data_IF_225410845035
#
_entry.id   IF_225410845035
#
_cell.length_a   1.000
_cell.length_b   1.000
_cell.length_c   1.000
_cell.angle_alpha   90.00
_cell.angle_beta   90.00
_cell.angle_gamma   90.00
#
_symmetry.space_group_name_H-M   'P 1'
#
loop_
_entity.id
_entity.type
_entity.pdbx_description
1 polymer ?
#
# COMPACT_ATOMS: atom_id res chain seq x y z
N UNK A 1 -1.06 -20.90 17.92
CA UNK A 1 -0.86 -20.09 16.45
C UNK A 1 -1.84 -18.18 17.64
N UNK A 2 -1.12 -17.05 17.67
CA UNK A 2 -1.39 -15.92 17.92
C UNK A 2 -2.59 -14.98 17.40
N UNK A 3 -3.43 -14.50 17.93
CA UNK A 3 -4.99 -14.15 16.76
C UNK A 3 -4.39 -13.47 16.11
N UNK A 4 -3.75 -12.51 16.18
CA UNK A 4 -2.92 -11.08 14.97
C UNK A 4 -2.36 -12.23 14.17
N UNK A 5 -2.05 -13.39 13.78
CA UNK A 5 -1.22 -14.34 12.73
C UNK A 5 -1.93 -14.19 11.66
N UNK A 6 -3.57 -14.33 12.06
CA UNK A 6 -4.67 -14.98 11.29
C UNK A 6 -4.79 -14.28 10.15
N UNK A 7 -4.88 -12.92 9.97
CA UNK A 7 -5.03 -12.23 8.39
C UNK A 7 -3.78 -12.36 7.37
N UNK A 8 -2.67 -12.65 8.00
CA UNK A 8 -1.47 -13.25 7.06
C UNK A 8 -1.24 -14.79 6.75
N UNK A 9 -1.88 -15.63 7.97
CA UNK A 9 -1.98 -17.13 7.62
C UNK A 9 -3.21 -17.10 6.37
N UNK A 10 -4.14 -16.55 6.41
CA UNK A 10 -5.32 -16.62 5.35
C UNK A 10 -4.98 -15.86 4.14
N UNK A 11 -4.67 -14.74 3.91
CA UNK A 11 -4.05 -13.78 3.09
C UNK A 11 -2.79 -14.43 1.81
N UNK A 12 -1.81 -15.69 2.79
CA UNK A 12 -1.03 -15.88 2.12
C UNK A 12 -1.23 -17.54 1.47
N UNK A 13 -2.47 -17.97 2.25
CA UNK A 13 -3.45 -19.51 1.71
C UNK A 13 -4.30 -18.69 0.45
N UNK A 14 -5.08 -17.44 0.58
CA UNK A 14 -5.55 -17.64 -0.51
C UNK A 14 -4.90 -16.83 -1.54
N UNK A 15 -4.19 -15.62 -1.63
CA UNK A 15 -3.33 -15.05 -2.68
C UNK A 15 -2.10 -15.48 -3.11
N UNK A 16 -2.16 -16.68 -3.84
CA UNK A 16 -1.00 -17.24 -5.17
C UNK A 16 -0.55 -16.42 -6.25
N UNK A 17 -1.14 -15.23 -6.72
CA UNK A 17 -0.96 -14.31 -7.87
C UNK A 17 -0.53 -13.27 -7.66
N UNK A 18 -0.63 -12.93 -6.51
CA UNK A 18 -0.32 -11.16 -6.13
C UNK A 18 -0.13 -11.49 -4.90
N UNK A 19 0.46 -10.12 -4.22
CA UNK A 19 1.24 -9.74 -2.88
C UNK A 19 0.32 -9.94 -2.30
N UNK A 20 0.51 -10.80 -1.22
CA UNK A 20 -1.01 -11.56 0.12
C UNK A 20 -0.54 -9.79 1.37
N UNK A 21 0.30 -9.31 1.36
CA UNK A 21 0.30 -8.48 2.34
C UNK A 21 -0.75 -6.76 1.52
N UNK A 22 -0.11 -6.40 0.70
CA UNK A 22 -1.24 -5.36 -0.38
C UNK A 22 -3.03 -5.80 -0.17
N UNK A 23 -3.26 -7.24 -0.31
CA UNK A 23 -4.63 -7.80 0.26
C UNK A 23 -4.54 -7.07 1.55
N UNK A 24 -4.35 -7.39 2.46
CA UNK A 24 -4.62 -7.12 3.96
C UNK A 24 -4.92 -5.45 3.87
N UNK A 25 -3.75 -4.77 3.06
CA UNK A 25 -3.43 -3.21 3.35
C UNK A 25 -5.09 -2.39 2.54
N UNK A 26 -4.79 -3.40 1.40
CA UNK A 26 -6.56 -3.14 0.56
C UNK A 26 -7.69 -2.83 1.17
N UNK A 27 -7.73 -4.01 2.06
CA UNK A 27 -8.90 -3.90 2.93
C UNK A 27 -9.10 -3.33 3.87
N UNK A 28 -7.96 -2.99 4.63
CA UNK A 28 -7.50 -1.87 5.98
C UNK A 28 -8.07 -0.41 4.90
N UNK A 29 -7.69 -0.62 4.34
CA UNK A 29 -7.52 0.81 3.49
C UNK A 29 -9.28 1.24 3.22
N UNK A 30 -10.09 0.37 2.60
CA UNK A 30 -11.36 0.52 2.57
C UNK A 30 -12.23 0.77 4.24
N UNK A 31 -11.92 -0.39 4.64
CA UNK A 31 -12.43 0.18 6.06
C UNK A 31 -12.25 0.97 6.87
N UNK A 32 -11.06 1.53 6.98
CA UNK A 32 -10.49 3.11 7.48
C UNK A 32 -11.25 4.02 6.73
N UNK A 33 -11.15 4.28 5.55
CA UNK A 33 -11.99 5.48 4.71
C UNK A 33 -13.58 5.54 5.15
N UNK A 34 -14.31 4.34 5.21
CA UNK A 34 -15.62 4.02 5.33
C UNK A 34 -15.87 4.32 7.32
N UNK A 35 -14.79 3.89 7.98
CA UNK A 35 -15.13 4.58 9.36
C UNK A 35 -14.60 5.99 9.68
N UNK A 36 -13.55 6.84 8.81
CA UNK A 36 -13.70 8.19 8.64
C UNK A 36 -14.67 8.78 8.75
N UNK A 37 -16.01 8.43 8.08
CA UNK A 37 -17.09 9.06 7.89
C UNK A 37 -18.23 8.64 8.62
N UNK A 38 -17.94 7.61 9.45
CA UNK A 38 -18.83 7.46 10.38
C UNK A 38 -19.19 8.73 11.75
N UNK A 39 -20.53 8.88 12.08
CA UNK A 39 -20.95 10.10 12.53
C UNK A 39 -20.39 10.33 14.05
N UNK A 40 -20.04 8.59 14.48
CA UNK A 40 -19.26 8.65 15.83
C UNK A 40 -18.12 8.97 15.60
N UNK A 41 -17.65 8.79 14.80
CA UNK A 41 -16.06 8.93 14.49
C UNK A 41 -16.04 11.02 14.24
N UNK A 42 -16.90 11.18 13.47
CA UNK A 42 -16.88 12.57 13.66
C UNK A 42 -17.66 14.02 14.23
N UNK A 43 -17.73 13.09 15.62
CA UNK A 43 -18.24 13.69 16.64
C UNK A 43 -17.42 13.45 17.70
N UNK A 44 -16.25 12.85 17.66
CA UNK A 44 -14.93 12.76 18.51
C UNK A 44 -14.48 14.39 18.25
N UNK A 45 -14.16 14.80 19.22
CA UNK A 45 -13.60 16.18 18.95
C UNK A 45 -11.98 15.79 18.96
N UNK A 46 -11.12 15.16 18.98
CA UNK A 46 -10.07 14.73 18.82
C UNK A 46 -9.81 14.43 17.45
N UNK A 47 -10.70 13.79 16.72
CA UNK A 47 -10.58 12.98 15.25
C UNK A 47 -11.17 14.63 14.36
N UNK A 48 -12.37 14.91 15.17
CA UNK A 48 -12.47 16.28 14.18
C UNK A 48 -11.33 16.98 13.63
N UNK A 49 -10.53 17.38 15.12
CA UNK A 49 -9.73 18.41 14.98
C UNK A 49 -8.10 17.56 14.01
N UNK A 50 -8.58 16.57 13.85
CA UNK A 50 -6.81 15.97 13.52
C UNK A 50 -7.49 16.01 11.72
N UNK A 51 -9.19 15.84 11.47
CA UNK A 51 -9.12 15.37 10.44
C UNK A 51 -9.11 17.05 9.63
N UNK A 52 -9.28 17.92 10.46
CA UNK A 52 -9.45 19.54 10.17
C UNK A 52 -7.75 19.54 9.89
N UNK A 53 -6.93 19.29 10.70
CA UNK A 53 -5.48 19.48 10.06
C UNK A 53 -4.89 18.63 9.64
N UNK A 54 -5.35 17.85 8.80
CA UNK A 54 -4.83 17.04 7.83
C UNK A 54 -4.95 16.80 6.17
N UNK A 55 -3.92 16.56 5.24
CA UNK A 55 -4.90 16.47 4.22
C UNK A 55 -5.10 14.66 3.58
N UNK A 56 -5.47 14.90 2.58
CA UNK A 56 -6.01 13.84 1.74
C UNK A 56 -5.15 13.89 0.04
N UNK A 57 -4.72 13.23 0.19
CA UNK A 57 -4.02 12.79 -1.12
C UNK A 57 -4.95 12.79 -1.96
N UNK A 58 -4.69 13.11 -3.72
CA UNK A 58 -5.74 13.15 -4.61
C UNK A 58 -6.68 11.94 -4.29
N UNK A 59 -5.90 10.80 -4.53
CA UNK A 59 -6.62 9.32 -4.64
C UNK A 59 -7.46 8.94 -3.78
N UNK A 60 -6.86 9.01 -2.22
CA UNK A 60 -7.60 9.42 -1.08
C UNK A 60 -8.87 9.97 -0.87
N UNK A 61 -9.04 11.22 -1.67
CA UNK A 61 -10.30 11.93 -2.10
C UNK A 61 -10.79 11.89 -2.94
N UNK A 62 -10.62 11.11 -4.29
CA UNK A 62 -11.53 10.34 -4.91
C UNK A 62 -11.80 8.91 -4.78
N UNK A 63 -10.99 8.58 -3.98
CA UNK A 63 -11.77 6.91 -2.82
C UNK A 63 -12.80 7.52 -2.17
N UNK A 64 -12.52 8.70 -1.18
CA UNK A 64 -13.53 9.40 -0.30
C UNK A 64 -14.89 9.66 -0.48
N UNK A 65 -14.58 10.31 -1.89
CA UNK A 65 -16.16 10.48 -3.06
C UNK A 65 -16.93 9.94 -3.62
N UNK A 66 -15.82 8.41 -3.30
CA UNK A 66 -16.70 7.27 -4.17
C UNK A 66 -17.33 6.50 -3.02
N UNK A 67 -17.49 7.06 -1.81
CA UNK A 67 -18.06 6.55 -0.56
C UNK A 67 -19.40 6.74 -0.47
N UNK A 68 -20.51 6.01 0.05
CA UNK A 68 -21.66 6.32 -0.03
C UNK A 68 -22.14 7.22 1.28
N UNK A 69 -21.26 7.17 2.05
CA UNK A 69 -21.67 8.44 3.07
C UNK A 69 -21.38 9.80 2.62
N UNK A 70 -22.50 10.11 1.75
CA UNK A 70 -21.87 11.68 1.69
C UNK A 70 -21.80 12.95 2.53
N UNK A 71 -22.78 12.72 3.81
CA UNK A 71 -22.98 13.15 5.05
C UNK A 71 -21.86 13.53 5.86
N UNK A 72 -20.76 12.44 6.02
CA UNK A 72 -20.42 11.78 7.02
C UNK A 72 -18.68 13.03 5.92
N UNK A 73 -18.36 12.55 4.37
CA UNK A 73 -17.88 13.41 4.10
C UNK A 73 -17.77 14.62 3.66
N UNK A 74 -18.89 15.39 4.35
CA UNK A 74 -19.03 16.83 3.56
C UNK A 74 -18.95 17.05 4.92
N UNK A 75 -18.64 16.95 5.98
CA UNK A 75 -18.62 16.99 7.61
C UNK A 75 -17.17 17.13 7.35
N UNK A 76 -16.34 16.11 6.85
CA UNK A 76 -14.92 15.99 7.10
C UNK A 76 -14.17 16.85 6.35
N UNK A 77 -14.50 17.06 4.96
CA UNK A 77 -14.42 18.24 4.14
C UNK A 77 -14.34 19.75 4.70
N UNK A 78 -15.67 20.17 5.70
CA UNK A 78 -15.82 21.49 5.74
C UNK A 78 -14.49 21.44 7.31
N UNK A 79 -14.29 20.95 7.67
CA UNK A 79 -13.40 20.91 8.92
C UNK A 79 -12.21 20.95 7.91
N UNK A 80 -11.52 20.00 7.25
CA UNK A 80 -10.57 20.18 6.71
C UNK A 80 -10.17 21.92 5.17
N UNK A 81 -11.37 22.15 4.99
CA UNK A 81 -11.43 23.46 4.33
C UNK A 81 -11.24 24.30 5.28
N UNK A 82 -12.01 24.32 6.19
CA UNK A 82 -12.00 25.89 6.95
C UNK A 82 -10.73 25.88 7.61
N UNK A 83 -10.37 24.83 8.05
CA UNK A 83 -8.63 24.72 8.85
C UNK A 83 -7.65 25.21 8.14
N UNK A 84 -7.84 25.05 6.63
CA UNK A 84 -6.80 25.44 5.55
C UNK A 84 -7.36 26.99 5.25
N UNK A 85 -8.49 27.77 5.13
CA UNK A 85 -8.79 28.69 5.24
C UNK A 85 -8.26 29.62 6.23
N UNK A 86 -8.44 29.13 7.47
CA UNK A 86 -7.79 29.71 9.10
C UNK A 86 -6.30 30.07 8.60
N UNK A 87 -5.34 28.64 8.46
CA UNK A 87 -3.85 28.87 8.10
C UNK A 87 -3.65 30.20 6.48
N UNK A 88 -4.59 30.26 5.89
CA UNK A 88 -4.21 31.14 4.52
C UNK A 88 -4.58 32.29 5.08
N UNK A 89 -5.66 32.96 6.10
CA UNK A 89 -5.77 33.71 7.03
C UNK A 89 -4.65 34.47 7.67
N UNK A 90 -4.30 33.83 8.44
CA UNK A 90 -2.91 33.95 9.35
C UNK A 90 -2.17 34.56 8.60
N UNK A 91 -1.65 33.49 7.97
CA UNK A 91 0.02 33.59 6.74
C UNK A 91 -0.73 35.05 5.81
N UNK A 92 -1.85 35.27 5.36
CA UNK A 92 -1.67 36.57 4.98
C UNK A 92 -1.30 38.38 5.87
N UNK A 93 -1.51 37.50 6.87
CA UNK A 93 -1.49 38.58 8.06
C UNK A 93 0.45 38.64 8.33
N UNK A 94 0.90 37.88 8.01
CA UNK A 94 2.67 37.15 7.92
C UNK A 94 3.55 37.61 7.04
N UNK A 95 3.02 38.13 5.99
CA UNK A 95 3.28 37.84 4.15
C UNK A 95 4.61 39.00 4.73
N UNK A 96 5.23 39.97 5.54
CA UNK A 96 5.67 40.51 5.26
C UNK A 96 7.32 40.13 5.85
N UNK A 97 7.50 38.74 6.25
CA UNK A 97 8.64 37.58 6.52
C UNK A 97 8.72 37.12 6.06
N UNK A 98 10.29 36.32 5.10
CA UNK A 98 11.00 35.32 4.59
C UNK A 98 9.90 34.32 4.16
N UNK A 99 10.43 33.86 2.82
CA UNK A 99 10.17 32.38 2.05
C UNK A 99 10.20 31.42 3.44
N UNK A 100 9.31 30.90 3.44
CA UNK A 100 8.95 29.86 4.27
C UNK A 100 8.75 28.55 4.04
N UNK A 101 9.64 27.31 4.39
CA UNK A 101 9.26 25.84 3.81
C UNK A 101 7.89 25.79 3.70
N UNK A 102 6.75 25.50 2.63
CA UNK A 102 6.08 24.87 2.64
C UNK A 102 5.98 23.42 3.36
N UNK A 103 5.74 22.92 4.02
CA UNK A 103 5.26 21.50 4.79
C UNK A 103 4.42 20.86 4.12
N UNK A 104 4.73 19.54 3.06
CA UNK A 104 3.44 19.04 2.76
C UNK A 104 2.71 18.42 3.70
N UNK A 105 2.03 18.98 4.37
CA UNK A 105 0.86 17.92 5.00
C UNK A 105 0.43 16.68 4.29
N UNK A 106 1.13 15.81 5.50
CA UNK A 106 1.02 14.26 4.68
C UNK A 106 -0.49 13.92 4.41
N UNK A 107 -1.11 12.97 3.89
CA UNK A 107 -2.27 12.49 4.07
C UNK A 107 -2.36 11.96 4.96
N UNK A 108 -3.74 12.09 5.85
CA UNK A 108 -4.06 11.10 7.12
C UNK A 108 -4.32 9.51 6.79
N UNK A 109 -4.64 9.23 5.69
CA UNK A 109 -5.01 7.92 5.19
C UNK A 109 -3.66 7.47 5.21
N UNK A 110 -2.77 7.55 3.67
CA UNK A 110 -1.83 7.41 3.84
C UNK A 110 -0.73 6.87 5.07
N UNK A 111 -1.03 8.08 5.87
CA UNK A 111 0.42 7.54 7.15
C UNK A 111 -0.15 6.69 7.80
N UNK A 112 -2.09 6.46 8.21
CA UNK A 112 -2.64 4.94 8.50
C UNK A 112 -2.22 4.16 8.33
N UNK A 113 -2.22 3.62 6.50
CA UNK A 113 -1.62 2.97 5.88
C UNK A 113 -0.22 2.33 6.08
N UNK A 114 0.92 3.29 5.80
CA UNK A 114 2.29 3.18 5.97
C UNK A 114 2.46 2.19 8.14
N UNK A 115 1.80 3.21 8.47
CA UNK A 115 1.85 2.36 10.19
C UNK A 115 1.53 0.87 10.31
N UNK A 116 0.16 0.16 9.29
CA UNK A 116 -0.42 -0.98 9.02
C UNK A 116 0.89 -2.05 8.14
N UNK A 117 1.69 -1.10 7.22
CA UNK A 117 2.57 -1.96 6.36
C UNK A 117 3.37 -2.44 7.93
N UNK A 118 4.29 -1.86 7.65
CA UNK A 118 5.10 -1.85 8.76
C UNK A 118 4.55 -2.90 10.19
N UNK A 119 3.08 -2.67 10.66
CA UNK A 119 2.54 -3.88 11.64
C UNK A 119 2.46 -5.12 11.46
N UNK A 120 1.98 -5.28 10.00
CA UNK A 120 1.54 -6.42 9.29
C UNK A 120 3.00 -7.17 8.87
N UNK A 121 4.42 -6.23 8.46
CA UNK A 121 5.70 -7.37 8.41
C UNK A 121 6.16 -7.48 9.69
N UNK A 122 6.11 -6.70 10.74
CA UNK A 122 6.44 -7.09 11.70
C UNK A 122 5.76 -8.06 12.56
N UNK A 123 4.50 -8.32 12.06
CA UNK A 123 3.78 -9.89 12.43
C UNK A 123 4.38 -11.02 11.65
N UNK A 124 4.58 -10.47 10.46
CA UNK A 124 5.06 -11.52 9.36
C UNK A 124 6.69 -11.95 9.75
N UNK A 125 7.67 -11.36 10.48
CA UNK A 125 8.44 -11.66 11.00
C UNK A 125 8.25 -12.65 11.71
N UNK A 126 7.32 -12.24 13.19
CA UNK A 126 7.13 -12.64 14.22
C UNK A 126 6.38 -14.02 13.81
N UNK A 127 5.95 -14.77 12.41
CA UNK A 127 5.41 -15.96 12.20
C UNK A 127 6.75 -16.50 11.45
N UNK A 128 7.87 -15.93 10.99
CA UNK A 128 9.05 -16.50 10.36
C UNK A 128 9.73 -16.94 11.23
N UNK A 129 9.98 -16.55 12.33
CA UNK A 129 10.20 -16.69 13.82
C UNK A 129 9.83 -18.08 14.15
N UNK A 130 8.42 -18.11 14.21
CA UNK A 130 7.99 -19.20 15.03
C UNK A 130 7.20 -20.37 14.42
N UNK A 131 7.39 -20.17 12.69
CA UNK A 131 6.96 -21.17 11.98
C UNK A 131 8.02 -21.29 11.02
N UNK A 132 8.90 -22.33 10.25
CA UNK A 132 9.88 -22.73 9.74
C UNK A 132 9.55 -22.74 8.97
N UNK A 133 8.45 -23.94 8.35
CA UNK A 133 7.81 -24.18 7.22
C UNK A 133 6.99 -22.86 6.54
N UNK A 134 6.70 -22.11 7.32
CA UNK A 134 5.69 -21.23 6.41
C UNK A 134 6.43 -20.22 5.48
N UNK A 135 7.12 -19.99 5.00
CA UNK A 135 8.02 -19.84 3.78
C UNK A 135 7.36 -20.87 2.71
N UNK A 136 7.88 -22.40 3.13
CA UNK A 136 7.81 -23.48 2.17
C UNK A 136 6.11 -23.47 1.93
N UNK A 137 5.49 -23.24 2.91
CA UNK A 137 4.04 -23.74 2.51
C UNK A 137 3.67 -23.17 1.84
N UNK A 138 3.53 -21.76 1.87
CA UNK A 138 3.35 -20.53 0.81
C UNK A 138 3.87 -19.33 -0.20
N UNK A 139 4.95 -20.44 -0.27
CA UNK A 139 6.09 -20.04 -1.66
C UNK A 139 5.76 -19.52 -2.60
N UNK A 140 4.29 -19.94 -3.36
CA UNK A 140 3.61 -19.02 -4.27
C UNK A 140 3.26 -17.45 -3.71
N UNK A 141 3.08 -17.56 -2.64
CA UNK A 141 2.49 -15.91 -2.28
C UNK A 141 4.03 -15.62 -1.87
N UNK A 142 4.60 -15.98 -1.37
CA UNK A 142 6.22 -14.89 -1.03
C UNK A 142 7.09 -14.64 -2.54
N UNK A 143 6.55 -15.70 -3.58
CA UNK A 143 7.28 -15.48 -4.93
C UNK A 143 6.56 -14.03 -5.28
N UNK A 144 5.81 -13.13 -4.94
CA UNK A 144 4.95 -12.43 -5.17
C UNK A 144 4.47 -11.14 -4.49
N UNK A 145 5.88 -11.06 -4.00
CA UNK A 145 5.41 -9.57 -3.21
C UNK A 145 6.28 -8.59 -4.04
N UNK A 146 5.09 -7.24 -3.83
CA UNK A 146 5.45 -6.33 -4.20
C UNK A 146 6.92 -5.32 -3.76
N UNK A 147 7.75 -4.54 -4.66
CA UNK A 147 8.36 -4.42 -4.53
C UNK A 147 8.85 -3.44 -3.13
N UNK A 148 7.28 -2.58 -2.34
CA UNK A 148 7.49 -2.16 -1.76
C UNK A 148 7.24 -2.91 0.11
N UNK A 149 6.42 -4.19 -0.43
CA UNK A 149 6.56 -5.39 0.63
C UNK A 149 7.53 -5.44 1.07
N UNK A 150 8.74 -5.78 -0.35
CA UNK A 150 9.81 -6.47 -0.47
C UNK A 150 11.24 -5.62 0.59
N UNK A 151 11.05 -4.28 0.27
CA UNK A 151 12.13 -3.46 1.19
C UNK A 151 11.22 -3.18 2.38
N UNK A 152 10.43 -3.53 2.51
CA UNK A 152 9.39 -2.78 4.25
C UNK A 152 9.95 -4.30 4.93
N UNK A 153 9.90 -5.49 4.66
CA UNK A 153 10.13 -6.71 5.07
C UNK A 153 11.82 -6.22 5.25
N UNK A 154 12.43 -6.19 4.02
CA UNK A 154 14.36 -6.42 4.44
C UNK A 154 14.82 -4.84 5.56
N UNK A 155 14.08 -4.05 5.09
CA UNK A 155 14.16 -2.69 6.05
C UNK A 155 13.55 -2.92 7.62
N UNK A 156 12.44 -3.95 7.91
CA UNK A 156 12.58 -3.89 8.91
C UNK A 156 12.99 -5.50 9.80
N UNK A 157 13.64 -6.44 9.18
CA UNK A 157 14.24 -7.17 9.38
C UNK A 157 15.67 -7.08 10.06
N UNK A 158 15.50 -7.48 11.31
CA UNK A 158 17.04 -7.24 12.02
C UNK A 158 18.26 -7.69 11.41
N UNK A 159 18.07 -9.20 10.76
CA UNK A 159 19.18 -9.75 10.10
C UNK A 159 18.78 -10.34 8.62
N UNK A 160 19.37 -10.70 7.62
CA UNK A 160 19.30 -11.71 6.77
C UNK A 160 19.00 -13.17 7.54
N UNK A 161 17.53 -13.87 7.60
CA UNK A 161 17.67 -15.38 8.01
C UNK A 161 17.32 -16.32 6.88
N UNK A 162 17.42 -17.57 7.08
CA UNK A 162 17.50 -18.55 5.70
C UNK A 162 16.09 -18.63 5.16
N UNK A 163 15.02 -17.88 5.82
CA UNK A 163 13.48 -17.56 5.44
C UNK A 163 13.58 -16.58 4.82
N UNK A 164 14.30 -15.02 5.40
CA UNK A 164 14.52 -14.03 4.76
C UNK A 164 14.98 -14.05 3.06
N UNK A 165 16.32 -14.99 3.59
CA UNK A 165 17.08 -15.21 1.90
C UNK A 165 16.44 -16.05 0.75
N UNK A 166 15.70 -17.09 1.58
CA UNK A 166 14.88 -17.91 0.96
C UNK A 166 13.57 -16.65 0.15
N UNK A 167 13.22 -16.31 1.08
CA UNK A 167 12.56 -15.20 -0.01
C UNK A 167 12.30 -14.36 -0.84
N UNK A 168 13.23 -13.32 -0.88
CA UNK A 168 14.29 -13.06 -1.48
C UNK A 168 14.87 -13.67 -2.79
N UNK A 169 15.41 -14.81 -2.34
CA UNK A 169 15.29 -15.69 -4.13
C UNK A 169 13.97 -15.81 -4.75
N UNK A 170 13.29 -16.20 -4.16
CA UNK A 170 11.67 -16.77 -4.61
C UNK A 170 10.98 -14.93 -5.14
N UNK A 171 11.54 -14.20 -4.97
CA UNK A 171 11.03 -12.66 -5.80
C UNK A 171 11.82 -12.48 -6.89
N UNK A 172 13.15 -13.22 -6.74
CA UNK A 172 14.54 -12.83 -7.30
C UNK A 172 13.81 -13.32 -8.79
N UNK A 173 13.73 -14.67 -8.49
CA UNK A 173 13.66 -15.56 -10.14
C UNK A 173 12.05 -15.04 -10.41
N UNK A 174 11.04 -14.98 -9.61
CA UNK A 174 9.93 -14.09 -10.28
C UNK A 174 9.96 -13.15 -11.17
N UNK A 175 10.75 -11.87 -10.65
CA UNK A 175 10.91 -10.55 -11.41
C UNK A 175 11.89 -10.46 -12.49
N UNK A 176 12.98 -11.46 -12.22
CA UNK A 176 13.92 -11.96 -13.75
C UNK A 176 12.99 -12.67 -14.79
N UNK A 177 12.19 -13.82 -14.76
CA UNK A 177 10.69 -14.10 -15.03
C UNK A 177 10.64 -13.10 -15.87
N UNK A 178 9.98 -12.52 -15.13
CA UNK A 178 8.92 -11.28 -15.74
C UNK A 178 9.74 -10.06 -16.56
N UNK A 179 10.81 -9.93 -16.11
CA UNK A 179 11.93 -9.15 -17.13
C UNK A 179 11.54 -9.76 -18.64
N UNK A 180 12.02 -11.17 -18.89
CA UNK A 180 12.65 -11.93 -19.85
C UNK A 180 10.97 -11.81 -20.83
N UNK A 181 9.79 -12.45 -19.83
CA UNK A 181 8.24 -12.03 -20.21
C UNK A 181 8.27 -10.85 -21.00
N UNK A 182 8.53 -9.95 -20.58
CA UNK A 182 8.31 -8.17 -20.91
C UNK A 182 9.38 -8.32 -22.51
N UNK A 183 10.57 -8.30 -22.45
CA UNK A 183 11.18 -8.53 -23.16
C UNK A 183 11.19 -9.42 -24.91
N UNK A 184 9.72 -10.64 -24.71
CA UNK A 184 9.17 -11.44 -25.62
C UNK A 184 7.96 -10.32 -25.85
N UNK A 185 7.23 -9.70 -24.96
CA UNK A 185 6.57 -8.94 -25.04
C UNK A 185 6.55 -8.04 -26.48
N UNK A 186 7.80 -7.36 -25.66
CA UNK A 186 7.84 -6.27 -26.83
C UNK A 186 8.61 -6.55 -28.17
N UNK A 187 9.63 -7.95 -28.02
CA UNK A 187 9.90 -8.72 -29.46
C UNK A 187 8.96 -8.87 -30.21
N UNK A 188 7.41 -9.31 -29.87
CA UNK A 188 6.67 -9.91 -30.31
C UNK A 188 6.11 -9.05 -31.39
N UNK A 189 6.48 -7.49 -31.27
CA UNK A 189 5.82 -6.14 -32.15
C UNK A 189 6.78 -5.99 -33.53
N UNK A 190 7.98 -6.74 -33.74
CA UNK A 190 8.69 -6.94 -34.69
C UNK A 190 7.63 -8.11 -35.44
N UNK A 191 7.81 -7.64 -36.96
CA UNK A 191 7.15 -8.54 -37.98
C UNK A 191 7.53 -9.64 -38.22
N UNK A 192 9.00 -9.79 -38.19
CA UNK A 192 9.73 -11.26 -37.71
C UNK A 192 9.28 -12.21 -36.75
N UNK A 193 8.42 -11.69 -35.92
CA UNK A 193 7.98 -12.99 -34.47
C UNK A 193 6.73 -12.79 -34.30
N UNK A 194 6.10 -12.36 -35.31
CA UNK A 194 4.59 -12.00 -35.52
C UNK A 194 4.00 -13.72 -35.57
N UNK A 195 4.48 -14.40 -36.43
CA UNK A 195 4.11 -15.96 -36.19
C UNK A 195 4.03 -16.52 -34.81
N UNK A 196 5.51 -16.41 -34.40
CA UNK A 196 5.67 -17.16 -33.29
C UNK A 196 4.64 -16.70 -31.94
N UNK A 197 4.68 -17.74 -30.97
CA UNK A 197 3.37 -18.15 -29.64
C UNK A 197 3.82 -16.68 -28.99
N UNK A 198 3.18 -16.55 -28.05
CA UNK A 198 3.63 -15.52 -26.88
C UNK A 198 4.10 -16.06 -25.68
N UNK A 199 3.90 -17.16 -25.37
CA UNK A 199 4.51 -17.88 -24.14
C UNK A 199 4.00 -17.26 -23.55
N UNK A 200 4.22 -16.65 -21.65
CA UNK A 200 3.98 -16.33 -21.09
C UNK A 200 3.85 -15.07 -20.74
N UNK A 201 4.15 -14.41 -21.65
CA UNK A 201 4.51 -12.71 -22.31
C UNK A 201 3.18 -12.05 -21.94
N UNK A 202 1.76 -12.32 -22.28
CA UNK A 202 0.57 -12.06 -22.73
C UNK A 202 0.51 -10.97 -21.85
N UNK A 203 0.39 -11.60 -20.05
CA UNK A 203 0.31 -10.92 -18.92
C UNK A 203 1.32 -10.54 -17.99
N UNK A 204 2.78 -10.54 -19.23
CA UNK A 204 4.21 -9.91 -18.34
C UNK A 204 4.13 -8.20 -17.96
N UNK A 205 2.84 -7.47 -18.15
CA UNK A 205 2.69 -5.99 -18.19
C UNK A 205 1.84 -6.01 -16.80
N UNK A 206 0.84 -6.66 -16.70
CA UNK A 206 -0.05 -7.15 -15.81
C UNK A 206 1.11 -7.34 -14.32
N UNK A 207 1.91 -7.94 -14.34
CA UNK A 207 2.45 -9.10 -13.41
C UNK A 207 3.79 -7.59 -12.95
N UNK A 208 4.33 -6.70 -13.93
CA UNK A 208 5.24 -5.76 -13.39
C UNK A 208 4.65 -4.78 -12.89
N UNK A 209 2.99 -4.44 -13.14
CA UNK A 209 2.49 -3.32 -12.51
C UNK A 209 1.93 -3.50 -11.01
N UNK A 210 1.76 -5.07 -11.08
CA UNK A 210 1.65 -5.24 -9.62
C UNK A 210 2.69 -5.27 -8.77
N UNK A 211 3.85 -5.55 -9.61
CA UNK A 211 5.46 -5.61 -8.49
C UNK A 211 5.41 -4.06 -8.28
N UNK A 212 5.39 -3.24 -9.22
CA UNK A 212 5.61 -1.89 -8.93
C UNK A 212 4.44 -0.91 -8.08
N UNK A 213 3.40 -1.37 -8.11
CA UNK A 213 1.95 -1.28 -8.06
C UNK A 213 1.78 -1.24 -6.37
N UNK A 214 2.55 -1.97 -5.52
CA UNK A 214 2.21 -1.89 -4.21
C UNK A 214 2.95 -1.03 -3.38
N UNK A 215 1.81 -0.19 -2.26
CA UNK A 215 2.45 0.50 -1.62
C UNK A 215 2.26 2.33 -2.31
N UNK A 216 1.39 2.10 -3.05
CA UNK A 216 1.10 3.16 -3.50
C UNK A 216 -0.02 4.19 -2.85
N UNK A 217 0.26 4.82 -1.61
CA UNK A 217 -1.05 6.18 -1.45
C UNK A 217 -0.78 7.21 -1.88
N UNK A 218 0.65 7.64 -2.24
CA UNK A 218 0.87 9.05 -2.58
C UNK A 218 0.10 9.73 -4.06
#
# INVERSE_FOLDING_TARGET
MKLEFIPLYEAFEKYEDRCPICKIIEQEEKVYCERLLEDEILKDPEMYIKIGQTNFCRYHLELLNNSYDKLGLAIALKANISYKLQQIEEMSKTLKKKRRKIEKEKCLVCKYLRERDAYHVHILLDILESDKDFVEKHSKGFSNLCFHHLDVLIGLAKNITPQIDKIIELNKSTIEKNINDLEWFITKFDYRFHNEPWYDSKDSIERALKLLGGGYYD
#
